data_IF_407480706549
#
_entry.id   IF_407480706549
#
_cell.length_a   1.000
_cell.length_b   1.000
_cell.length_c   1.000
_cell.angle_alpha   90.00
_cell.angle_beta   90.00
_cell.angle_gamma   90.00
#
_symmetry.space_group_name_H-M   'P 1'
#
loop_
_entity.id
_entity.type
_entity.pdbx_description
1 polymer ?
#
# COMPACT_ATOMS: atom_id res chain seq x y z
N UNK A 1 -70.34 9.15 -34.66
CA UNK A 1 -69.39 7.93 -34.78
C UNK A 1 -68.83 7.72 -33.52
N UNK A 2 -69.38 6.75 -32.64
CA UNK A 2 -68.58 5.20 -32.55
C UNK A 2 -67.38 5.40 -31.29
N UNK A 3 -67.97 4.54 -30.56
CA UNK A 3 -66.86 3.78 -29.74
C UNK A 3 -66.35 4.26 -28.40
N UNK A 4 -65.67 3.85 -27.26
CA UNK A 4 -66.30 2.59 -26.58
C UNK A 4 -66.23 3.13 -25.20
N UNK A 5 -66.28 2.60 -24.40
CA UNK A 5 -66.93 2.45 -22.78
C UNK A 5 -65.11 1.56 -22.78
N UNK A 6 -64.24 1.69 -21.67
CA UNK A 6 -64.05 0.43 -20.77
C UNK A 6 -63.21 1.23 -19.92
N UNK A 7 -64.04 0.74 -18.40
CA UNK A 7 -64.07 0.98 -16.87
C UNK A 7 -62.92 -0.34 -16.56
N UNK A 8 -62.21 0.73 -15.77
CA UNK A 8 -61.07 -0.54 -14.59
C UNK A 8 -61.05 0.17 -13.46
N UNK A 9 -61.55 -0.01 -12.54
CA UNK A 9 -60.96 0.38 -11.09
C UNK A 9 -60.11 -0.26 -10.49
N UNK A 10 -58.80 0.27 -10.49
CA UNK A 10 -58.23 -0.41 -9.13
C UNK A 10 -57.31 1.12 -7.99
N UNK A 11 -58.05 1.38 -7.22
CA UNK A 11 -57.13 1.13 -5.55
C UNK A 11 -55.87 1.23 -5.31
N UNK A 12 -55.58 1.84 -4.64
CA UNK A 12 -54.25 2.45 -4.17
C UNK A 12 -53.11 1.69 -4.42
N UNK A 13 -51.86 1.91 -4.84
CA UNK A 13 -50.47 1.30 -4.94
C UNK A 13 -49.61 2.50 -3.87
N UNK A 14 -49.74 2.47 -2.66
CA UNK A 14 -48.73 2.73 -2.34
C UNK A 14 -47.25 2.21 -2.56
N UNK A 15 -46.38 2.91 -3.72
CA UNK A 15 -45.33 1.97 -3.74
C UNK A 15 -44.46 1.53 -2.37
N UNK A 16 -45.04 0.72 -1.63
CA UNK A 16 -44.00 0.08 -0.86
C UNK A 16 -42.74 0.05 -1.47
N UNK A 17 -42.05 0.79 -1.79
CA UNK A 17 -40.14 -0.27 -1.74
C UNK A 17 -39.81 -1.46 -0.81
N UNK A 18 -40.39 -2.39 -1.88
CA UNK A 18 -39.68 -3.53 -0.77
C UNK A 18 -38.24 -3.51 -0.51
N UNK A 19 -37.80 -3.13 0.50
CA UNK A 19 -36.33 -3.86 0.95
C UNK A 19 -36.69 -5.41 1.17
N UNK A 20 -35.61 -5.14 -0.18
CA UNK A 20 -35.25 -6.85 -0.81
C UNK A 20 -34.13 -7.30 0.53
N UNK A 21 -35.10 -7.64 1.79
CA UNK A 21 -34.30 -8.93 2.65
C UNK A 21 -33.36 -9.77 1.83
N UNK A 22 -32.28 -9.00 0.99
CA UNK A 22 -31.44 -10.49 0.27
C UNK A 22 -31.28 -12.01 1.24
N UNK A 23 -32.18 -12.90 0.61
CA UNK A 23 -31.75 -14.17 1.51
C UNK A 23 -30.56 -14.66 1.45
N UNK A 24 -29.35 -14.16 2.58
CA UNK A 24 -28.14 -14.33 2.86
C UNK A 24 -28.45 -16.15 3.58
N UNK A 25 -28.12 -16.68 2.23
CA UNK A 25 -27.54 -18.02 2.90
C UNK A 25 -26.19 -18.05 3.58
N UNK A 26 -26.46 -18.31 4.81
CA UNK A 26 -24.94 -18.68 5.16
C UNK A 26 -24.29 -18.00 6.34
N UNK A 27 -24.51 -18.43 7.50
CA UNK A 27 -23.47 -18.84 8.55
C UNK A 27 -23.39 -17.80 9.74
N UNK A 28 -23.46 -17.90 11.19
CA UNK A 28 -22.97 -16.57 11.92
C UNK A 28 -21.61 -16.06 11.42
N UNK A 29 -22.27 -14.36 11.12
CA UNK A 29 -20.85 -13.77 10.96
C UNK A 29 -21.53 -12.45 11.27
N UNK A 30 -19.75 -11.96 11.62
CA UNK A 30 -19.50 -10.73 12.20
C UNK A 30 -18.98 -9.37 11.43
N UNK A 31 -18.74 -8.64 11.54
CA UNK A 31 -18.22 -7.57 10.18
C UNK A 31 -16.93 -6.50 11.07
N UNK A 32 -15.64 -6.82 10.19
CA UNK A 32 -14.97 -6.02 10.54
C UNK A 32 -15.32 -4.25 9.67
N UNK A 33 -15.75 -3.00 10.57
CA UNK A 33 -15.62 -1.51 9.72
C UNK A 33 -14.53 -0.70 9.45
N UNK A 34 -13.59 -1.33 9.11
CA UNK A 34 -12.00 -0.10 8.85
C UNK A 34 -13.02 1.43 7.83
N UNK A 35 -12.24 2.31 8.98
CA UNK A 35 -12.57 3.60 8.46
C UNK A 35 -10.75 4.29 8.26
N UNK A 36 -10.82 4.82 7.60
CA UNK A 36 -9.32 5.84 6.96
C UNK A 36 -9.85 6.73 6.54
N UNK A 37 -9.65 7.93 6.36
CA UNK A 37 -9.25 9.31 5.49
C UNK A 37 -8.65 9.08 4.39
N UNK A 38 -7.99 7.88 3.95
CA UNK A 38 -7.14 8.10 3.30
C UNK A 38 -7.81 7.04 2.12
N UNK A 39 -8.51 7.37 1.18
CA UNK A 39 -9.41 6.46 -0.02
C UNK A 39 -8.50 5.95 -0.72
N UNK A 40 -8.78 4.78 -0.86
CA UNK A 40 -8.09 3.77 -2.18
C UNK A 40 -6.91 3.07 -1.48
N UNK A 41 -7.01 2.82 0.15
CA UNK A 41 -6.05 2.35 1.09
C UNK A 41 -6.52 0.68 0.96
N UNK A 42 -5.42 -0.17 0.62
CA UNK A 42 -5.85 -1.51 0.94
C UNK A 42 -5.62 -1.88 2.08
N UNK A 43 -6.85 -3.14 2.52
CA UNK A 43 -6.91 -3.78 3.87
C UNK A 43 -6.79 -5.59 3.44
N UNK A 44 -5.45 -5.63 3.97
CA UNK A 44 -5.44 -7.19 4.30
C UNK A 44 -5.22 -7.41 5.73
N UNK A 45 -6.10 -8.88 5.59
CA UNK A 45 -6.21 -9.14 6.91
C UNK A 45 -4.94 -10.84 7.08
N UNK A 46 -4.25 -10.23 8.17
CA UNK A 46 -3.07 -11.94 7.81
C UNK A 46 -2.68 -11.87 6.81
N UNK A 47 -2.32 -11.12 6.24
CA UNK A 47 -1.07 -11.16 4.58
C UNK A 47 -2.51 -11.80 3.21
N UNK A 48 -4.06 -11.80 3.62
CA UNK A 48 -4.99 -11.82 3.05
C UNK A 48 -6.06 -10.92 2.55
N UNK A 49 -5.92 -9.87 1.27
CA UNK A 49 -6.22 -9.09 0.78
C UNK A 49 -8.03 -8.91 0.68
N UNK A 50 -8.34 -8.21 1.58
CA UNK A 50 -9.74 -8.55 1.43
C UNK A 50 -10.70 -7.20 0.52
N UNK A 51 -10.25 -6.36 0.37
CA UNK A 51 -10.70 -5.25 -0.53
C UNK A 51 -9.84 -3.60 -0.36
N UNK A 52 -10.29 -2.58 -0.86
CA UNK A 52 -10.18 -1.24 -0.49
C UNK A 52 -11.23 -0.32 -0.27
N UNK A 53 -10.66 0.64 0.68
CA UNK A 53 -11.45 1.51 1.41
C UNK A 53 -11.60 3.04 0.27
N UNK A 54 -12.82 2.75 0.09
CA UNK A 54 -13.80 3.47 -0.44
C UNK A 54 -14.55 4.70 -0.08
N UNK A 55 -14.79 6.03 0.17
CA UNK A 55 -15.91 6.68 0.45
C UNK A 55 -15.57 6.52 2.30
N UNK A 56 -14.48 6.39 2.68
CA UNK A 56 -14.01 6.22 4.29
C UNK A 56 -13.99 5.07 4.93
N UNK A 57 -14.77 4.11 3.93
CA UNK A 57 -15.31 2.82 4.66
C UNK A 57 -14.89 1.50 3.99
N UNK A 58 -14.82 0.72 4.51
CA UNK A 58 -14.32 -0.76 4.11
C UNK A 58 -14.99 -1.55 5.18
N UNK A 59 -16.34 -2.39 4.69
CA UNK A 59 -16.55 -3.81 5.29
C UNK A 59 -16.43 -4.88 4.99
N UNK A 60 -15.80 -5.82 5.95
CA UNK A 60 -14.98 -7.02 5.73
C UNK A 60 -16.21 -7.69 6.55
N UNK A 61 -16.84 -8.87 6.00
CA UNK A 61 -17.25 -10.44 6.76
C UNK A 61 -16.85 -11.24 6.76
N UNK A 62 -16.95 -11.38 8.16
CA UNK A 62 -15.95 -12.21 8.91
C UNK A 62 -17.19 -13.91 9.30
N UNK A 63 -16.34 -14.88 9.12
CA UNK A 63 -17.37 -16.26 9.65
C UNK A 63 -16.89 -16.26 11.34
N UNK A 64 -17.38 -16.44 12.04
CA UNK A 64 -16.95 -16.55 13.57
C UNK A 64 -16.95 -18.50 13.71
N UNK A 65 -17.28 -19.13 12.79
CA UNK A 65 -16.72 -20.47 12.66
C UNK A 65 -15.42 -20.73 12.55
N UNK A 66 -14.43 -20.05 11.71
CA UNK A 66 -13.48 -19.66 11.34
C UNK A 66 -12.12 -19.43 12.37
N UNK A 67 -10.65 -20.03 12.00
CA UNK A 67 -9.91 -18.86 12.73
C UNK A 67 -10.19 -17.47 12.88
N UNK A 68 -9.84 -16.96 13.63
CA UNK A 68 -10.17 -15.51 13.86
C UNK A 68 -8.35 -15.11 13.38
N UNK A 69 -8.55 -13.86 12.46
CA UNK A 69 -7.51 -12.96 11.87
C UNK A 69 -6.83 -12.45 13.32
N UNK A 70 -5.79 -12.05 13.32
CA UNK A 70 -4.77 -11.70 14.52
C UNK A 70 -4.42 -10.25 14.25
N UNK A 71 -4.33 -9.89 12.65
CA UNK A 71 -3.93 -8.59 12.48
C UNK A 71 -4.12 -8.18 10.91
N UNK A 72 -4.46 -6.53 10.94
CA UNK A 72 -4.50 -6.04 9.38
C UNK A 72 -3.67 -5.43 9.08
N UNK A 73 -3.11 -5.43 8.08
CA UNK A 73 -2.28 -3.98 7.41
C UNK A 73 -2.72 -3.20 6.50
N UNK A 74 -2.60 -2.08 6.06
CA UNK A 74 -3.68 -1.00 5.45
C UNK A 74 -2.21 -0.61 4.65
N UNK A 75 -2.36 -0.62 3.54
CA UNK A 75 -1.50 -0.09 2.71
C UNK A 75 -2.42 0.97 1.77
N UNK A 76 -1.42 1.98 1.35
CA UNK A 76 -1.84 3.68 0.85
C UNK A 76 -0.52 3.52 -0.24
N UNK A 77 -1.03 3.32 -1.65
CA UNK A 77 0.32 3.26 -2.87
C UNK A 77 -0.47 3.67 -3.79
N UNK A 78 -0.87 5.36 -3.75
CA UNK A 78 -1.30 5.88 -4.96
C UNK A 78 -0.81 7.32 -5.18
N UNK A 79 -0.45 7.92 -6.33
CA UNK A 79 -0.40 9.47 -6.86
C UNK A 79 1.01 9.77 -6.61
N UNK A 80 2.25 9.17 -5.99
CA UNK A 80 3.40 9.15 -5.96
C UNK A 80 3.58 9.67 -4.18
N UNK A 81 2.76 8.75 -3.64
CA UNK A 81 2.07 8.72 -1.95
C UNK A 81 2.71 7.52 -1.46
N UNK A 82 3.13 7.10 -0.45
CA UNK A 82 3.28 5.76 -0.30
C UNK A 82 3.13 5.65 1.70
N UNK A 83 2.51 4.87 1.91
CA UNK A 83 2.68 4.51 3.68
C UNK A 83 2.01 3.05 3.94
N UNK A 84 2.22 2.41 4.72
CA UNK A 84 1.85 0.92 5.31
C UNK A 84 1.74 0.90 6.68
N UNK A 85 0.87 0.56 7.16
CA UNK A 85 0.88 0.25 8.69
C UNK A 85 0.00 -1.32 9.44
N UNK A 86 0.69 -1.93 10.07
CA UNK A 86 0.39 -3.05 10.26
C UNK A 86 0.33 -2.83 11.68
N UNK A 87 -1.25 -3.91 12.21
CA UNK A 87 -1.84 -3.55 13.45
C UNK A 87 -2.60 -4.83 13.85
N UNK A 88 -2.38 -5.01 15.29
CA UNK A 88 -2.95 -6.57 15.81
C UNK A 88 -4.77 -6.05 15.87
N UNK A 89 -5.41 -6.99 15.86
CA UNK A 89 -6.34 -7.27 16.06
C UNK A 89 -7.04 -7.49 17.41
N UNK A 90 -7.36 -6.71 18.41
CA UNK A 90 -8.17 -6.63 19.31
C UNK A 90 -9.25 -7.62 19.65
N UNK A 91 -9.92 -7.09 18.68
CA UNK A 91 -11.20 -8.06 19.31
C UNK A 91 -11.88 -8.87 17.87
N UNK A 92 -13.06 -9.62 17.78
CA UNK A 92 -13.10 -10.70 17.05
C UNK A 92 -14.77 -10.40 17.00
N UNK A 93 -14.94 -9.61 15.86
CA UNK A 93 -16.81 -9.37 15.58
C UNK A 93 -17.94 -10.76 15.92
N UNK A 94 -18.78 -10.82 16.95
CA UNK A 94 -19.61 -11.90 17.04
C UNK A 94 -20.82 -12.04 16.18
N UNK A 95 -21.43 -12.78 16.27
CA UNK A 95 -23.11 -12.83 15.15
C UNK A 95 -23.33 -11.80 15.05
N UNK A 96 -23.68 -10.98 14.02
CA UNK A 96 -24.41 -9.86 14.11
C UNK A 96 -23.99 -8.45 14.18
N UNK A 97 -22.36 -8.59 15.03
CA UNK A 97 -21.62 -7.83 15.63
C UNK A 97 -20.82 -6.78 14.42
N UNK A 98 -20.54 -5.89 14.69
CA UNK A 98 -20.24 -4.71 14.09
C UNK A 98 -18.57 -4.09 14.69
N UNK A 99 -17.60 -4.83 14.60
CA UNK A 99 -15.92 -3.72 15.34
C UNK A 99 -15.58 -2.71 14.54
N UNK A 100 -15.89 -1.64 14.90
CA UNK A 100 -15.19 -0.32 14.02
C UNK A 100 -13.83 -0.50 14.52
N UNK A 101 -12.73 -0.30 13.30
CA UNK A 101 -11.28 0.03 13.44
C UNK A 101 -11.15 1.41 12.42
N UNK A 102 -10.54 2.32 13.31
CA UNK A 102 -10.26 3.53 12.96
C UNK A 102 -8.57 3.33 12.25
N UNK A 103 -8.32 3.60 10.98
CA UNK A 103 -6.97 3.40 10.86
C UNK A 103 -6.36 4.97 10.31
N UNK A 104 -5.28 5.15 10.68
CA UNK A 104 -4.70 6.29 10.62
C UNK A 104 -3.10 6.34 10.21
N UNK A 105 -3.49 6.26 8.59
CA UNK A 105 -2.48 6.36 7.87
C UNK A 105 -1.67 7.67 7.28
N UNK A 106 -1.38 8.22 7.23
CA UNK A 106 -0.54 9.81 6.29
C UNK A 106 0.34 9.30 5.77
N UNK A 107 -0.17 9.20 4.25
CA UNK A 107 0.72 9.18 2.97
C UNK A 107 1.42 10.17 2.68
N UNK A 108 2.89 9.57 2.76
CA UNK A 108 4.08 10.52 2.71
C UNK A 108 4.28 10.76 0.91
N UNK A 109 4.27 11.88 0.18
CA UNK A 109 5.32 11.65 -0.88
C UNK A 109 6.51 10.86 -1.45
N UNK A 110 6.29 10.01 -2.00
CA UNK A 110 7.08 9.02 -2.41
C UNK A 110 8.30 9.99 -2.89
N UNK A 111 9.91 10.20 -2.73
CA UNK A 111 10.52 10.93 -3.35
C UNK A 111 10.51 11.26 -4.68
N UNK A 112 9.94 12.29 -5.29
CA UNK A 112 10.21 12.46 -6.94
C UNK A 112 11.50 12.45 -6.99
N UNK A 113 12.14 11.91 -8.31
CA UNK A 113 13.60 12.01 -8.75
C UNK A 113 14.09 13.61 -8.82
N UNK A 114 14.80 14.08 -7.71
CA UNK A 114 15.42 15.19 -8.08
C UNK A 114 16.45 14.77 -9.14
N UNK A 115 16.14 15.60 -10.49
CA UNK A 115 17.14 15.68 -11.62
C UNK A 115 18.17 16.14 -11.52
N UNK A 116 19.70 15.86 -10.63
CA UNK A 116 20.75 16.53 -10.25
C UNK A 116 21.25 16.75 -11.54
N UNK A 117 21.76 18.10 -12.35
CA UNK A 117 22.67 17.94 -13.13
C UNK A 117 23.73 16.79 -13.31
N UNK A 118 24.09 16.12 -14.37
CA UNK A 118 24.61 15.46 -14.95
C UNK A 118 26.20 15.71 -15.14
N UNK A 119 27.09 15.38 -14.18
CA UNK A 119 28.41 15.51 -14.29
C UNK A 119 28.73 14.99 -15.80
N UNK A 120 29.71 16.03 -16.17
CA UNK A 120 30.04 15.64 -17.24
C UNK A 120 31.90 15.48 -17.28
N UNK A 121 31.91 14.00 -17.10
CA UNK A 121 33.16 13.66 -16.38
C UNK A 121 33.27 11.94 -16.89
N UNK A 122 34.35 11.72 -17.67
CA UNK A 122 35.31 10.84 -18.18
C UNK A 122 34.77 9.41 -18.28
N UNK A 123 35.49 7.90 -18.66
CA UNK A 123 34.59 6.83 -18.42
C UNK A 123 34.00 6.38 -17.17
N UNK A 124 33.32 7.17 -16.80
CA UNK A 124 32.07 7.19 -15.71
C UNK A 124 30.57 7.47 -15.88
N UNK A 125 30.14 6.76 -15.29
CA UNK A 125 28.34 6.61 -14.75
C UNK A 125 28.42 7.17 -13.58
N UNK A 126 26.50 6.94 -13.68
CA UNK A 126 26.23 7.44 -12.12
C UNK A 126 25.41 6.55 -11.98
N UNK A 127 24.96 6.10 -10.46
CA UNK A 127 23.80 5.79 -10.13
C UNK A 127 23.07 6.97 -8.99
N UNK A 128 21.69 6.93 -9.56
CA UNK A 128 20.99 8.26 -8.41
C UNK A 128 20.23 7.16 -7.40
N UNK A 129 20.41 7.20 -6.94
CA UNK A 129 19.57 6.14 -5.41
C UNK A 129 18.66 7.11 -4.43
N UNK A 130 17.32 6.67 -5.02
CA UNK A 130 16.30 7.50 -4.50
C UNK A 130 15.88 6.74 -3.47
N UNK A 131 15.84 7.34 -1.91
CA UNK A 131 14.84 6.83 -1.14
C UNK A 131 14.17 7.65 -0.16
N UNK A 132 13.47 7.17 0.46
CA UNK A 132 12.21 7.87 1.26
C UNK A 132 12.90 8.21 2.72
N UNK A 133 13.97 7.44 3.36
CA UNK A 133 14.35 7.61 4.34
C UNK A 133 15.66 8.57 4.65
N UNK A 134 15.76 10.03 4.57
CA UNK A 134 16.91 10.07 5.13
C UNK A 134 17.99 10.11 5.85
N UNK A 135 18.97 9.93 5.82
CA UNK A 135 20.41 9.21 6.76
C UNK A 135 20.33 7.81 6.58
N UNK A 136 19.59 6.72 5.18
CA UNK A 136 19.91 5.30 4.96
C UNK A 136 21.07 5.67 4.24
N UNK A 137 21.81 4.24 4.74
CA UNK A 137 22.81 3.60 4.35
C UNK A 137 22.60 2.95 2.88
N UNK A 138 23.50 3.65 1.79
CA UNK A 138 23.33 2.72 0.67
C UNK A 138 24.54 1.60 0.12
N UNK A 139 24.35 0.24 0.12
CA UNK A 139 25.31 -0.30 -0.35
C UNK A 139 25.42 -1.39 -1.41
N UNK A 140 26.50 -1.03 -2.43
CA UNK A 140 26.47 -2.29 -3.85
C UNK A 140 26.93 -3.17 -3.11
N UNK A 141 27.09 -4.77 -3.26
CA UNK A 141 27.74 -5.88 -3.06
C UNK A 141 28.08 -5.95 -1.91
N UNK A 142 27.40 -5.08 -1.18
CA UNK A 142 28.08 -4.93 0.60
C UNK A 142 28.86 -4.26 0.65
N UNK A 143 29.48 -3.60 -0.44
CA UNK A 143 30.40 -2.23 -0.11
C UNK A 143 29.22 -0.91 0.10
N UNK A 144 29.83 -0.37 1.40
CA UNK A 144 28.67 0.78 1.70
C UNK A 144 29.26 2.09 0.71
N UNK A 145 28.46 2.85 -0.18
CA UNK A 145 28.93 3.96 -0.89
C UNK A 145 28.63 5.39 -0.27
N UNK A 146 27.73 5.16 1.15
CA UNK A 146 27.53 6.11 1.78
C UNK A 146 26.43 6.50 2.41
N UNK A 147 25.66 7.49 2.91
CA UNK A 147 24.40 7.98 3.47
C UNK A 147 23.51 8.94 2.01
N UNK A 148 21.87 8.24 2.21
CA UNK A 148 20.93 9.53 1.65
C UNK A 148 21.28 10.72 2.13
N UNK A 149 21.70 11.78 1.98
CA UNK A 149 21.56 13.16 1.84
C UNK A 149 20.14 13.78 1.73
N UNK A 150 19.00 14.15 2.40
CA UNK A 150 18.04 14.81 2.02
C UNK A 150 17.00 13.36 1.58
N UNK A 151 17.09 13.22 0.02
CA UNK A 151 16.20 12.20 -0.76
C UNK A 151 17.13 11.57 -1.96
N UNK A 152 18.45 11.95 -2.09
CA UNK A 152 19.12 11.22 -3.01
C UNK A 152 20.07 10.77 -2.57
N UNK A 153 20.97 9.63 -3.27
CA UNK A 153 22.65 9.60 -2.87
C UNK A 153 23.15 9.05 -4.50
N UNK A 154 24.09 9.80 -4.87
CA UNK A 154 24.71 10.03 -6.18
C UNK A 154 25.84 9.04 -6.00
N UNK A 155 26.00 8.21 -6.84
CA UNK A 155 27.47 6.96 -6.84
C UNK A 155 27.87 7.14 -8.36
N UNK A 156 28.69 7.83 -7.84
CA UNK A 156 29.71 7.56 -9.83
C UNK A 156 30.57 5.97 -9.46
N UNK A 157 30.09 5.60 -10.69
CA UNK A 157 30.96 3.91 -11.23
C UNK A 157 31.73 4.24 -12.21
N UNK A 158 32.61 3.25 -12.03
CA UNK A 158 33.56 3.65 -13.77
C UNK A 158 33.18 2.24 -14.35
N UNK A 159 32.80 2.95 -15.93
CA UNK A 159 32.30 1.66 -17.01
C UNK A 159 33.31 0.60 -17.56
N UNK A 160 34.38 0.77 -16.71
CA UNK A 160 35.54 -0.33 -17.14
C UNK A 160 35.26 -1.61 -15.84
N UNK A 161 34.59 -1.18 -15.00
CA UNK A 161 34.74 -2.19 -13.86
C UNK A 161 33.38 -2.97 -13.77
N UNK A 162 34.02 -4.10 -12.83
CA UNK A 162 33.01 -5.04 -12.76
C UNK A 162 31.73 -4.73 -12.89
N UNK A 163 30.49 -4.94 -13.07
CA UNK A 163 28.97 -3.78 -12.28
C UNK A 163 28.62 -4.52 -11.04
N UNK A 164 27.83 -3.56 -10.39
CA UNK A 164 27.45 -4.21 -9.49
C UNK A 164 25.84 -4.65 -9.49
N UNK A 165 25.95 -6.29 -8.79
CA UNK A 165 24.46 -7.12 -8.72
C UNK A 165 23.29 -6.50 -8.19
N UNK A 166 23.80 -6.24 -7.17
CA UNK A 166 22.98 -6.29 -5.88
C UNK A 166 23.08 -4.74 -5.25
N UNK A 167 21.60 -4.11 -4.38
CA UNK A 167 21.94 -3.02 -3.95
C UNK A 167 21.15 -3.12 -2.32
N UNK A 168 21.90 -2.48 -1.61
CA UNK A 168 21.25 -2.92 -0.29
C UNK A 168 21.00 -1.65 0.23
N UNK A 169 19.78 -0.84 0.96
CA UNK A 169 19.49 -0.13 2.01
C UNK A 169 18.81 -0.30 3.11
N UNK A 170 19.88 0.75 3.79
CA UNK A 170 19.28 0.03 5.74
C UNK A 170 19.16 1.62 6.49
N UNK A 171 18.26 1.67 7.05
CA UNK A 171 18.12 2.85 8.28
C UNK A 171 17.53 2.38 9.42
N UNK A 172 17.70 2.94 10.68
CA UNK A 172 17.30 2.48 11.79
C UNK A 172 16.07 2.79 11.90
N UNK A 173 15.41 1.46 12.37
CA UNK A 173 14.02 1.27 12.41
C UNK A 173 13.46 0.77 11.85
N UNK A 174 13.90 0.95 10.42
CA UNK A 174 13.51 0.14 8.87
C UNK A 174 13.90 -0.80 8.54
N UNK A 175 13.01 -1.44 7.80
CA UNK A 175 13.62 -3.20 7.23
C UNK A 175 14.25 -3.09 6.49
N UNK A 176 15.90 -3.18 6.35
CA UNK A 176 16.78 -3.73 5.43
C UNK A 176 15.87 -4.25 3.98
N UNK A 177 16.05 -3.16 2.92
CA UNK A 177 15.79 -3.54 1.58
C UNK A 177 17.15 -3.94 0.80
N UNK A 178 17.17 -5.35 0.01
CA UNK A 178 17.81 -5.35 -1.21
C UNK A 178 17.50 -5.93 -2.12
N UNK A 179 17.96 -5.86 -3.66
CA UNK A 179 17.24 -5.78 -4.57
C UNK A 179 18.47 -5.94 -5.60
N UNK A 180 18.17 -6.65 -6.39
CA UNK A 180 19.10 -6.90 -7.76
C UNK A 180 19.22 -5.31 -8.76
N UNK A 181 20.46 -5.37 -9.05
CA UNK A 181 20.86 -3.91 -9.88
C UNK A 181 20.73 -4.53 -11.66
N UNK A 182 19.78 -4.56 -12.16
CA UNK A 182 18.98 -5.17 -13.59
C UNK A 182 19.86 -3.91 -14.79
N UNK A 183 20.29 -2.54 -14.12
CA UNK A 183 20.70 -1.43 -15.34
C UNK A 183 21.90 -1.21 -14.89
N UNK A 184 22.73 -0.80 -15.63
CA UNK A 184 24.47 -0.40 -15.51
C UNK A 184 24.36 0.95 -16.59
N UNK A 185 24.84 2.12 -15.60
CA UNK A 185 24.89 3.20 -16.59
C UNK A 185 26.21 2.90 -17.57
N UNK A 186 26.09 3.23 -18.58
CA UNK A 186 27.45 3.57 -19.78
C UNK A 186 28.08 4.96 -19.48
N UNK A 187 28.86 5.19 -20.57
CA UNK A 187 29.56 6.70 -20.40
C UNK A 187 28.81 7.64 -20.33
N UNK A 188 28.91 8.23 -19.10
CA UNK A 188 28.34 9.44 -19.23
C UNK A 188 26.92 9.27 -19.02
N UNK A 189 26.21 8.15 -18.60
CA UNK A 189 24.79 8.04 -18.32
C UNK A 189 24.67 7.74 -17.36
N UNK A 190 23.38 7.87 -16.47
CA UNK A 190 22.46 8.07 -15.25
C UNK A 190 21.74 6.86 -15.32
N UNK A 191 21.46 5.74 -14.06
CA UNK A 191 21.03 5.31 -13.89
C UNK A 191 20.05 5.23 -12.77
N UNK A 192 19.03 5.43 -12.52
CA UNK A 192 18.03 5.60 -11.48
C UNK A 192 17.31 4.68 -10.37
N UNK A 193 18.07 4.19 -9.69
CA UNK A 193 17.45 3.46 -8.54
C UNK A 193 16.45 4.01 -7.40
N UNK A 194 15.34 3.18 -7.26
CA UNK A 194 13.98 3.47 -6.05
C UNK A 194 13.83 2.66 -5.15
N UNK A 195 14.30 3.21 -3.78
CA UNK A 195 14.01 2.32 -2.94
C UNK A 195 13.12 2.92 -1.72
N UNK A 196 12.15 2.45 -1.58
CA UNK A 196 11.31 2.30 -0.07
C UNK A 196 11.71 1.54 0.86
N UNK A 197 12.26 2.22 1.91
CA UNK A 197 11.81 1.14 3.62
C UNK A 197 10.80 1.44 4.30
N UNK A 198 10.19 0.47 4.57
CA UNK A 198 9.12 0.41 5.49
C UNK A 198 9.56 0.42 6.90
N UNK A 199 8.96 0.57 7.52
CA UNK A 199 9.87 0.77 9.46
C UNK A 199 9.38 -0.65 9.93
N UNK A 200 9.87 -0.86 10.73
CA UNK A 200 10.31 -2.37 11.27
C UNK A 200 9.02 -2.55 12.35
N UNK A 201 8.72 -1.23 12.68
CA UNK A 201 7.31 -1.55 13.61
C UNK A 201 6.02 -1.94 13.40
N UNK A 202 5.78 -1.98 11.39
CA UNK A 202 4.91 -2.14 10.84
C UNK A 202 4.73 -3.69 10.42
N UNK A 203 6.15 -4.43 10.70
CA UNK A 203 6.25 -6.10 10.91
C UNK A 203 5.24 -6.48 12.18
N UNK A 204 4.94 -7.23 11.92
CA UNK A 204 4.31 -8.19 13.55
C UNK A 204 5.06 -8.61 14.46
N UNK A 205 5.64 -8.20 15.55
CA UNK A 205 6.06 -8.64 16.38
C UNK A 205 6.27 -10.32 16.66
N UNK A 206 7.23 -11.55 16.87
CA UNK A 206 6.81 -12.77 16.62
C UNK A 206 7.35 -12.52 17.85
N UNK A 207 6.86 -12.66 18.99
CA UNK A 207 8.33 -13.21 20.53
C UNK A 207 7.05 -12.85 21.38
#
# INVERSE_FOLDING_TARGET
>A
MICIVLLIVACGFSAVTASTSSNVIGGDRGWYAFHCHADGTEISLDNDVKGVITDGELSVPIYTTGTPYKSYTATYDRDGYHQSVTRPLTEVPGKGETVDIYVDINPVPTPQPTRVPKPVGGDQGWYYVYCNVPGATVSFDAEVKGTISGNVLVVPVYTTGTPYSTITVSASDYVTVTEPIEQHPGKGETVDLYITLNRENDIPMTG
#
